data_IF_078996299608
#
_entry.id   IF_078996299608
#
_cell.length_a   1.000
_cell.length_b   1.000
_cell.length_c   1.000
_cell.angle_alpha   90.00
_cell.angle_beta   90.00
_cell.angle_gamma   90.00
#
_symmetry.space_group_name_H-M   'P 1'
#
loop_
_entity.id
_entity.type
_entity.pdbx_description
1 polymer ?
#
# COMPACT_ATOMS: atom_id res chain seq x y z
N UNK A 1 30.95 -15.73 10.05
CA UNK A 1 29.97 -15.26 9.96
C UNK A 1 29.84 -13.88 9.06
N UNK A 2 29.03 -14.10 8.01
CA UNK A 2 28.32 -12.75 8.08
C UNK A 2 27.65 -12.47 6.29
N UNK A 3 29.10 -12.82 5.16
CA UNK A 3 28.39 -12.20 3.73
C UNK A 3 27.36 -12.67 3.46
N UNK A 4 26.41 -14.36 3.78
CA UNK A 4 25.56 -14.49 3.59
C UNK A 4 24.34 -13.75 3.75
N UNK A 5 24.47 -13.59 5.24
CA UNK A 5 23.72 -12.79 6.22
C UNK A 5 23.20 -11.35 5.51
N UNK A 6 24.10 -10.56 5.37
CA UNK A 6 24.38 -9.11 5.05
C UNK A 6 24.05 -9.45 3.69
N UNK A 7 23.75 -10.62 2.23
CA UNK A 7 23.43 -10.69 1.16
C UNK A 7 21.78 -10.99 1.37
N UNK A 8 21.26 -11.35 3.01
CA UNK A 8 19.74 -11.78 2.59
C UNK A 8 19.12 -10.48 3.05
N UNK A 9 20.12 -9.66 4.33
CA UNK A 9 19.40 -8.82 4.58
C UNK A 9 19.17 -7.50 3.62
N UNK A 10 19.92 -7.33 2.76
CA UNK A 10 19.79 -6.05 1.52
C UNK A 10 18.65 -6.89 0.71
N UNK A 11 18.50 -7.90 0.50
CA UNK A 11 17.45 -8.19 -0.53
C UNK A 11 16.20 -7.86 -0.07
N UNK A 12 16.30 -8.16 1.68
CA UNK A 12 15.01 -7.58 2.21
C UNK A 12 14.34 -5.99 2.34
N UNK A 13 15.62 -5.75 2.49
CA UNK A 13 15.50 -4.13 2.44
C UNK A 13 14.65 -3.31 1.19
N UNK A 14 15.65 -3.83 -0.33
CA UNK A 14 15.19 -4.09 -1.44
C UNK A 14 13.57 -3.92 -1.82
N UNK A 15 13.26 -5.33 -1.05
CA UNK A 15 11.96 -5.85 -1.02
C UNK A 15 10.81 -4.77 -0.36
N UNK A 16 11.26 -4.67 0.71
CA UNK A 16 10.33 -3.29 1.68
C UNK A 16 10.38 -2.12 0.74
N UNK A 17 11.79 -1.44 0.37
CA UNK A 17 10.90 -0.77 -0.87
C UNK A 17 10.10 -0.54 -1.79
N UNK A 18 10.11 -1.63 -2.33
CA UNK A 18 9.56 -1.96 -3.78
C UNK A 18 8.17 -2.07 -3.02
N UNK A 19 7.82 -2.69 -2.06
CA UNK A 19 6.59 -2.81 -1.70
C UNK A 19 5.60 -1.56 -1.28
N UNK A 20 6.45 -0.49 -0.63
CA UNK A 20 6.01 0.89 -0.34
C UNK A 20 5.55 1.72 -1.69
N UNK A 21 6.75 1.31 -3.02
CA UNK A 21 6.46 2.39 -3.88
C UNK A 21 5.24 1.65 -4.95
N UNK A 22 5.08 0.18 -4.32
CA UNK A 22 3.78 -0.54 -5.58
C UNK A 22 2.24 -0.06 -4.45
N UNK A 23 2.55 -0.25 -3.29
CA UNK A 23 1.55 0.22 -2.13
C UNK A 23 0.95 1.79 -2.87
N UNK A 24 2.18 2.74 -2.71
CA UNK A 24 1.89 4.01 -3.44
C UNK A 24 1.19 4.59 -4.59
N UNK A 25 2.05 3.66 -5.92
CA UNK A 25 0.73 3.93 -7.32
C UNK A 25 -0.44 2.66 -6.89
N UNK A 26 -0.44 1.90 -5.99
CA UNK A 26 -1.96 1.20 -6.54
C UNK A 26 -2.54 2.36 -5.47
N UNK A 27 -2.69 2.82 -4.49
CA UNK A 27 -3.70 3.72 -3.49
C UNK A 27 -4.10 4.76 -4.68
N UNK A 28 -3.00 5.17 -5.51
CA UNK A 28 -3.32 5.89 -6.61
C UNK A 28 -4.52 5.95 -7.84
N UNK A 29 -4.63 4.43 -8.69
CA UNK A 29 -4.56 4.04 -9.44
C UNK A 29 -6.40 3.38 -9.09
N UNK A 30 -6.72 2.86 -7.63
CA UNK A 30 -7.28 2.33 -6.77
C UNK A 30 -8.05 3.77 -6.13
N UNK A 31 -7.77 4.95 -6.49
CA UNK A 31 -9.09 6.21 -5.61
C UNK A 31 -9.34 6.91 -7.06
N UNK A 32 -8.66 6.69 -8.31
CA UNK A 32 -8.65 7.42 -9.49
C UNK A 32 -9.74 6.42 -10.03
N UNK A 33 -9.51 5.36 -9.75
CA UNK A 33 -10.89 4.02 -10.26
C UNK A 33 -11.70 4.54 -10.09
N UNK A 34 -12.27 4.41 -8.10
CA UNK A 34 -13.19 4.42 -7.67
C UNK A 34 -14.07 6.32 -8.14
N UNK A 35 -13.19 7.10 -8.43
CA UNK A 35 -14.01 8.40 -8.92
C UNK A 35 -14.61 8.50 -10.17
N UNK A 36 -13.63 7.39 -10.99
CA UNK A 36 -13.68 7.16 -12.36
C UNK A 36 -15.26 6.63 -12.57
N UNK A 37 -15.25 5.40 -11.48
CA UNK A 37 -16.33 4.72 -11.26
C UNK A 37 -17.77 4.90 -10.81
N UNK A 38 -17.68 6.29 -10.08
CA UNK A 38 -19.15 6.99 -9.09
C UNK A 38 -19.35 8.38 -10.03
N UNK A 39 -18.16 8.57 -11.25
CA UNK A 39 -18.87 9.76 -12.45
C UNK A 39 -19.71 9.30 -13.22
N UNK A 40 -19.34 7.78 -13.93
CA UNK A 40 -19.79 7.12 -14.72
C UNK A 40 -21.10 6.90 -14.36
N UNK A 41 -21.30 6.33 -12.94
CA UNK A 41 -22.49 5.18 -12.67
C UNK A 41 -23.42 6.17 -12.03
N UNK A 42 -23.11 7.16 -11.55
CA UNK A 42 -23.86 8.47 -10.83
C UNK A 42 -23.37 9.55 -11.05
N UNK A 43 -23.06 9.31 -11.93
CA UNK A 43 -22.67 11.17 -12.33
C UNK A 43 -22.18 12.23 -10.99
N UNK A 44 -21.20 11.49 -9.96
CA UNK A 44 -20.83 12.12 -8.61
C UNK A 44 -19.47 11.94 -8.77
N UNK A 45 -18.74 13.42 -8.58
CA UNK A 45 -17.61 13.01 -8.16
C UNK A 45 -16.73 13.12 -7.14
N UNK A 46 -16.34 12.57 -6.66
CA UNK A 46 -15.90 12.03 -5.09
C UNK A 46 -15.04 13.01 -5.01
N UNK A 47 -13.85 13.60 -5.57
CA UNK A 47 -12.82 14.97 -4.68
C UNK A 47 -13.25 15.70 -5.67
N UNK A 48 -13.77 16.61 -5.47
CA UNK A 48 -13.74 18.41 -5.72
C UNK A 48 -12.39 18.94 -6.01
N UNK A 49 -11.50 18.61 -5.09
CA UNK A 49 -10.45 19.25 -5.17
C UNK A 49 -8.75 18.38 -5.55
N UNK A 50 -8.07 18.63 -5.88
CA UNK A 50 -6.76 17.62 -5.97
C UNK A 50 -6.29 17.41 -4.57
N UNK A 51 -6.57 18.41 -3.58
CA UNK A 51 -5.76 18.18 -2.29
C UNK A 51 -6.45 16.84 -1.45
N UNK A 52 -8.30 16.85 -1.86
CA UNK A 52 -8.68 15.65 -0.96
C UNK A 52 -8.67 14.14 -1.92
N UNK A 53 -8.02 14.49 -2.95
CA UNK A 53 -7.64 13.23 -3.67
C UNK A 53 -6.63 12.96 -2.94
N UNK A 54 -5.70 13.65 -3.20
CA UNK A 54 -4.19 13.14 -2.48
C UNK A 54 -4.04 12.99 -0.92
N UNK A 55 -5.25 13.06 0.21
CA UNK A 55 -5.39 13.01 1.40
C UNK A 55 -5.66 11.68 1.37
N UNK A 56 -7.32 11.55 0.35
CA UNK A 56 -7.45 9.88 0.90
C UNK A 56 -6.83 8.83 0.18
N UNK A 57 -6.05 9.14 -0.88
CA UNK A 57 -5.25 8.58 -1.85
C UNK A 57 -4.15 8.13 -0.78
N UNK A 58 -3.28 8.97 0.28
CA UNK A 58 -2.51 8.71 1.01
C UNK A 58 -2.88 7.40 2.32
N UNK A 59 -4.40 8.44 2.98
CA UNK A 59 -4.95 7.29 3.50
C UNK A 59 -4.95 5.43 3.64
N UNK A 60 -5.32 5.82 2.29
CA UNK A 60 -5.52 4.18 1.62
C UNK A 60 -4.05 3.15 1.56
N UNK A 61 -2.86 4.61 1.34
CA UNK A 61 -1.65 3.55 1.06
C UNK A 61 -1.41 3.43 2.79
N UNK A 62 -1.76 4.21 3.74
CA UNK A 62 -1.12 3.98 5.17
C UNK A 62 -2.02 2.81 5.24
N UNK A 63 -2.94 2.91 5.54
CA UNK A 63 -3.84 1.37 5.79
C UNK A 63 -3.69 0.41 5.28
N UNK A 64 -3.22 0.51 3.79
CA UNK A 64 -2.46 -0.62 3.11
C UNK A 64 -0.98 -1.54 3.98
N UNK A 65 -0.30 -0.55 3.72
CA UNK A 65 1.03 -0.46 5.03
C UNK A 65 0.61 -1.31 6.38
N UNK A 66 -0.28 -0.76 6.93
CA UNK A 66 -0.71 -1.21 8.26
C UNK A 66 -1.19 -3.02 8.17
N UNK A 67 -2.06 -2.77 7.44
CA UNK A 67 -2.46 -4.35 7.13
C UNK A 67 -1.36 -4.97 6.40
N UNK A 68 -0.30 -5.12 5.32
CA UNK A 68 0.63 -5.98 5.37
C UNK A 68 1.39 -6.05 6.83
N UNK A 69 1.55 -5.19 7.53
CA UNK A 69 2.66 -5.34 8.98
C UNK A 69 1.38 -6.31 9.71
N UNK A 70 -0.01 -6.08 9.99
CA UNK A 70 -0.83 -6.42 10.90
C UNK A 70 -0.67 -7.94 9.96
N UNK A 71 -0.93 -8.36 8.96
CA UNK A 71 -0.89 -9.60 8.08
C UNK A 71 0.81 -10.67 8.58
N UNK A 72 1.62 -9.85 8.17
CA UNK A 72 2.89 -10.81 8.64
C UNK A 72 2.96 -11.37 9.64
N UNK A 73 2.44 -9.77 10.76
CA UNK A 73 2.25 -10.44 12.81
C UNK A 73 1.30 -11.61 12.94
N UNK A 74 0.13 -11.69 12.01
CA UNK A 74 -0.57 -12.74 11.97
C UNK A 74 0.09 -14.26 11.58
N UNK A 75 0.47 -13.81 10.38
CA UNK A 75 1.33 -15.17 9.78
C UNK A 75 2.30 -15.68 10.69
N UNK A 76 3.27 -14.93 11.25
CA UNK A 76 3.95 -15.25 12.22
C UNK A 76 3.90 -15.92 13.68
N UNK A 77 2.80 -15.11 14.00
CA UNK A 77 2.49 -16.15 14.97
C UNK A 77 1.67 -17.19 14.66
N UNK A 78 1.26 -17.41 13.96
CA UNK A 78 0.28 -18.49 13.34
C UNK A 78 1.34 -19.97 13.34
N UNK A 79 2.54 -19.21 12.44
CA UNK A 79 3.70 -20.38 12.10
C UNK A 79 4.54 -21.17 13.39
N UNK A 80 4.31 -20.17 14.55
CA UNK A 80 4.75 -19.98 15.70
C UNK A 80 4.09 -21.43 16.48
N UNK A 81 3.00 -21.67 16.22
CA UNK A 81 1.98 -22.72 16.71
C UNK A 81 2.23 -23.97 16.44
#
# INVERSE_FOLDING_TARGET
MNQKKIKISIKMVIIGIFAVIIAFVLSRLFVEYIDELLRSNWQYQLFESESSYIVFANCIMFSNILLEIFLIYICRKFRKI
#
